data_IF_081657290200
#
_entry.id   IF_081657290200
#
_cell.length_a   1.000
_cell.length_b   1.000
_cell.length_c   1.000
_cell.angle_alpha   90.00
_cell.angle_beta   90.00
_cell.angle_gamma   90.00
#
_symmetry.space_group_name_H-M   'P 1'
#
loop_
_entity.id
_entity.type
_entity.pdbx_description
1 polymer ?
#
# COMPACT_ATOMS: atom_id res chain seq x y z
N UNK A 1 -1.78 15.19 4.65
CA UNK A 1 -1.36 15.00 3.32
C UNK A 1 -1.92 13.87 3.50
N UNK A 2 -3.14 13.38 2.40
CA UNK A 2 -3.94 12.43 2.01
C UNK A 2 -3.70 11.64 0.61
N UNK A 3 -3.61 10.48 1.00
CA UNK A 3 -3.28 9.50 -0.09
C UNK A 3 -4.17 8.61 -0.20
N UNK A 4 -5.03 8.29 -1.89
CA UNK A 4 -6.03 7.52 -2.13
C UNK A 4 -6.18 6.40 -2.49
N UNK A 5 -5.87 5.14 -2.12
CA UNK A 5 -5.73 3.74 -3.20
C UNK A 5 -7.13 3.42 -3.30
N UNK A 6 -7.73 3.65 -4.31
CA UNK A 6 -8.82 2.84 -5.13
C UNK A 6 -8.34 1.57 -5.69
N UNK A 7 -9.01 0.36 -5.07
CA UNK A 7 -8.55 -0.61 -5.47
C UNK A 7 -10.07 -1.72 -5.76
N UNK A 8 -9.66 -2.85 -6.59
CA UNK A 8 -10.17 -3.92 -7.18
C UNK A 8 -9.60 -5.25 -6.41
N UNK A 9 -10.83 -6.05 -5.92
CA UNK A 9 -10.31 -7.42 -5.59
C UNK A 9 -10.36 -8.15 -6.75
N UNK A 10 -9.82 -9.34 -6.15
CA UNK A 10 -9.84 -10.19 -7.50
C UNK A 10 -9.34 -12.15 -6.37
N UNK A 11 -9.94 -12.84 -7.10
CA UNK A 11 -9.78 -13.81 -6.37
C UNK A 11 -8.18 -14.63 -6.15
N UNK A 12 -7.34 -14.03 -6.81
CA UNK A 12 -6.07 -14.53 -6.79
C UNK A 12 -5.27 -13.02 -6.13
N UNK A 13 -5.64 -11.95 -5.97
CA UNK A 13 -4.91 -10.85 -5.45
C UNK A 13 -5.76 -9.42 -5.28
N UNK A 14 -5.41 -8.50 -5.22
CA UNK A 14 -6.04 -7.01 -4.87
C UNK A 14 -5.01 -6.43 -5.93
N UNK A 15 -5.70 -5.20 -6.77
CA UNK A 15 -4.86 -4.18 -7.77
C UNK A 15 -5.14 -3.43 -7.46
N UNK A 16 -4.46 -2.17 -7.18
CA UNK A 16 -4.84 -0.56 -6.85
C UNK A 16 -4.16 0.83 -7.66
N UNK A 17 -4.86 1.29 -7.01
CA UNK A 17 -4.34 2.88 -7.80
C UNK A 17 -4.34 3.85 -6.98
N UNK A 18 -2.98 4.03 -6.49
CA UNK A 18 -2.48 5.23 -5.74
C UNK A 18 -2.10 7.04 -6.05
N UNK A 19 -3.46 7.81 -5.51
CA UNK A 19 -3.44 9.48 -6.34
C UNK A 19 -2.85 9.89 -4.76
N UNK A 20 -2.84 11.36 -5.30
CA UNK A 20 -2.48 12.05 -4.08
C UNK A 20 -2.79 13.60 -5.17
N UNK A 21 -4.03 14.24 -4.57
CA UNK A 21 -4.37 15.30 -5.31
C UNK A 21 -5.26 15.03 -6.42
N UNK A 22 -5.58 13.95 -6.56
CA UNK A 22 -6.29 13.38 -8.11
C UNK A 22 -4.96 13.14 -9.08
N UNK A 23 -3.84 13.24 -8.81
CA UNK A 23 -2.62 12.87 -9.83
C UNK A 23 -2.22 11.53 -9.30
N UNK A 24 -2.16 10.59 -10.57
CA UNK A 24 -1.85 9.41 -10.67
C UNK A 24 -0.23 9.15 -10.01
N UNK A 25 -0.10 8.54 -8.77
CA UNK A 25 1.53 8.05 -8.37
C UNK A 25 2.12 7.08 -8.70
N UNK A 26 1.09 5.67 -8.78
CA UNK A 26 1.82 4.36 -9.02
C UNK A 26 0.48 3.84 -8.96
N UNK A 27 0.75 2.27 -9.27
CA UNK A 27 -0.22 0.72 -8.94
C UNK A 27 0.43 0.55 -7.64
N UNK A 28 -0.48 -0.29 -7.09
CA UNK A 28 -0.17 -0.86 -5.92
C UNK A 28 -1.09 -2.11 -5.90
N UNK A 29 -0.24 -3.26 -5.77
CA UNK A 29 -0.53 -4.99 -5.55
C UNK A 29 -0.62 -5.57 -3.98
N UNK A 30 -1.45 -5.83 -3.87
CA UNK A 30 -1.50 -6.65 -2.38
C UNK A 30 -2.34 -8.35 -2.25
N UNK A 31 -2.32 -8.72 -1.43
CA UNK A 31 -3.22 -10.37 -1.35
C UNK A 31 -4.70 -9.91 -1.79
N UNK A 32 -5.31 -11.25 -1.95
CA UNK A 32 -6.26 -11.19 -1.97
C UNK A 32 -7.36 -10.69 -0.75
N UNK A 33 -8.70 -10.38 -0.67
CA UNK A 33 -9.53 -9.72 0.59
C UNK A 33 -9.57 -11.37 0.87
N UNK A 34 -9.69 -11.77 2.27
CA UNK A 34 -10.10 -12.63 2.93
C UNK A 34 -10.46 -12.08 4.75
N UNK A 35 -11.47 -10.92 4.39
CA UNK A 35 -11.84 -10.96 6.02
C UNK A 35 -10.98 -10.44 6.87
N UNK A 36 -10.10 -9.72 5.91
CA UNK A 36 -9.03 -8.92 7.07
C UNK A 36 -8.29 -10.31 8.22
N UNK A 37 -8.10 -11.33 7.39
CA UNK A 37 -7.63 -12.26 8.18
C UNK A 37 -6.25 -11.79 8.10
N UNK A 38 -5.25 -12.14 9.35
CA UNK A 38 -3.29 -11.74 9.52
C UNK A 38 -3.03 -12.58 8.23
N UNK A 39 -1.57 -11.71 7.99
CA UNK A 39 -1.11 -12.45 7.11
C UNK A 39 -1.40 -12.57 5.50
N UNK A 40 -2.48 -13.05 5.72
CA UNK A 40 -3.93 -13.77 4.24
C UNK A 40 -3.97 -13.21 3.34
N UNK A 41 -4.85 -11.84 4.11
CA UNK A 41 -5.28 -10.86 3.92
C UNK A 41 -4.89 -9.75 2.95
N UNK A 42 -5.43 -8.85 2.39
CA UNK A 42 -5.49 -7.21 2.25
C UNK A 42 -6.07 -6.61 3.49
N UNK A 43 -5.65 -5.23 4.22
CA UNK A 43 -6.67 -4.43 4.86
C UNK A 43 -7.82 -4.41 4.41
N UNK A 44 -8.74 -3.61 5.32
CA UNK A 44 -10.29 -3.05 5.15
C UNK A 44 -10.04 -1.65 4.51
N UNK A 45 -11.26 -1.35 3.85
CA UNK A 45 -11.31 -0.46 3.26
C UNK A 45 -11.60 1.07 4.62
N UNK A 46 -11.21 1.94 4.40
CA UNK A 46 -10.90 2.71 5.39
C UNK A 46 -10.31 4.00 5.27
N UNK A 47 -9.74 4.75 6.84
CA UNK A 47 -8.74 6.20 6.80
C UNK A 47 -7.48 5.59 8.10
N UNK A 48 -6.45 5.50 7.20
CA UNK A 48 -5.43 5.15 7.90
C UNK A 48 -4.02 6.38 8.44
N UNK A 49 -3.66 6.53 9.58
CA UNK A 49 -2.63 7.19 9.61
C UNK A 49 -1.16 6.13 9.35
N UNK A 50 -0.45 7.12 8.48
CA UNK A 50 0.82 6.97 7.94
C UNK A 50 1.97 7.19 8.53
N UNK A 51 2.92 6.50 8.55
CA UNK A 51 4.18 6.74 9.37
C UNK A 51 5.19 5.97 8.32
N UNK A 52 6.52 7.25 8.28
CA UNK A 52 7.46 7.19 7.19
C UNK A 52 8.56 6.44 8.29
N UNK A 53 9.11 5.21 7.93
CA UNK A 53 9.88 4.59 8.78
C UNK A 53 11.37 4.22 7.97
N UNK A 54 11.87 3.52 8.50
CA UNK A 54 13.36 2.85 8.10
C UNK A 54 14.02 1.82 8.60
N UNK A 55 13.84 0.76 8.71
CA UNK A 55 14.67 -0.88 9.36
C UNK A 55 15.35 -1.16 8.51
N UNK A 56 16.58 -2.44 8.87
CA UNK A 56 17.77 -2.89 8.30
C UNK A 56 17.14 -3.93 7.23
N UNK A 57 16.14 -4.60 7.55
CA UNK A 57 15.64 -5.32 7.06
C UNK A 57 14.52 -4.87 5.70
N UNK A 58 13.78 -3.78 5.40
CA UNK A 58 12.91 -3.52 4.63
C UNK A 58 13.56 -2.04 4.05
N UNK A 59 14.41 -1.24 4.86
CA UNK A 59 15.38 -0.09 4.23
C UNK A 59 14.21 1.27 4.72
N UNK A 60 13.72 2.09 3.75
CA UNK A 60 12.69 2.88 3.97
C UNK A 60 11.53 2.01 3.12
N UNK A 61 10.18 2.16 4.37
CA UNK A 61 9.17 1.95 4.34
C UNK A 61 8.27 3.26 4.63
N UNK A 62 7.06 2.57 4.65
CA UNK A 62 5.68 3.17 5.76
C UNK A 62 4.99 2.49 6.18
N UNK A 63 4.67 2.90 7.61
CA UNK A 63 4.06 2.03 8.44
C UNK A 63 2.38 2.77 8.24
N UNK A 64 1.35 1.65 8.15
CA UNK A 64 0.40 1.56 8.32
C UNK A 64 -0.33 1.45 9.47
N UNK A 65 -1.03 2.43 10.19
CA UNK A 65 -0.92 2.57 11.74
C UNK A 65 -2.82 2.33 11.99
N UNK A 66 -2.99 1.36 13.31
CA UNK A 66 -4.51 1.59 13.91
C UNK A 66 -5.56 1.11 12.39
N UNK A 67 -4.94 -0.58 11.61
CA UNK A 67 -5.71 -1.57 11.15
C UNK A 67 -6.29 -2.03 12.12
N UNK A 68 -7.64 -2.36 11.98
CA UNK A 68 -8.57 -2.96 12.68
C UNK A 68 -7.92 -4.31 12.88
N UNK A 69 -8.09 -5.23 14.61
CA UNK A 69 -7.29 -6.19 15.02
C UNK A 69 -6.20 -6.47 14.15
N UNK A 70 -5.19 -5.93 13.37
CA UNK A 70 -3.52 -6.21 12.74
C UNK A 70 -2.82 -5.38 13.53
N UNK A 71 -1.73 -5.25 13.42
CA UNK A 71 -0.57 -4.88 13.64
C UNK A 71 0.56 -5.10 12.48
N UNK A 72 1.89 -4.23 12.36
CA UNK A 72 2.82 -4.50 11.39
C UNK A 72 2.35 -4.21 10.09
N UNK A 73 1.08 -3.66 9.79
CA UNK A 73 1.02 -3.24 8.28
C UNK A 73 2.05 -2.59 7.77
N UNK A 74 2.56 -2.65 6.71
CA UNK A 74 4.29 -2.26 5.99
C UNK A 74 3.12 -1.81 4.55
N UNK A 75 3.35 -0.16 3.69
CA UNK A 75 3.70 0.26 2.50
C UNK A 75 4.96 0.10 2.36
N UNK A 76 5.16 -1.02 1.15
CA UNK A 76 7.04 -1.23 0.91
C UNK A 76 6.93 -1.96 -0.33
N UNK A 77 7.95 -1.19 -0.86
CA UNK A 77 8.61 -2.78 -1.83
C UNK A 77 8.89 -4.00 -1.62
N UNK A 78 8.60 -4.69 -3.22
CA UNK A 78 8.65 -6.33 -2.74
C UNK A 78 10.34 -6.73 -2.17
N UNK A 79 10.28 -7.58 -1.71
CA UNK A 79 11.50 -8.55 -1.49
C UNK A 79 12.08 -9.65 -2.27
N UNK A 80 13.37 -9.72 -2.94
CA UNK A 80 13.25 -10.81 -3.81
C UNK A 80 13.06 -11.97 -3.39
N UNK A 81 12.99 -12.69 -1.99
CA UNK A 81 13.00 -13.64 -1.13
C UNK A 81 11.84 -14.05 -0.69
N UNK A 82 10.31 -14.29 -1.73
CA UNK A 82 9.83 -15.11 -0.76
C UNK A 82 8.29 -14.06 -1.05
N UNK A 83 6.92 -14.88 -1.15
CA UNK A 83 6.09 -14.47 -1.59
C UNK A 83 5.20 -13.95 -0.09
N UNK A 84 5.76 -13.26 0.89
CA UNK A 84 5.44 -12.87 1.80
C UNK A 84 4.99 -11.33 2.32
N UNK A 85 4.33 -11.27 1.24
CA UNK A 85 3.71 -9.30 1.84
C UNK A 85 3.17 -9.54 3.08
N UNK A 86 2.36 -10.55 3.89
CA UNK A 86 1.98 -10.32 5.02
C UNK A 86 0.79 -9.54 5.38
N UNK A 87 0.58 -8.86 3.98
CA UNK A 87 -0.98 -8.05 3.94
C UNK A 87 -0.16 -6.73 3.54
N UNK A 88 0.69 -6.58 3.39
CA UNK A 88 1.63 -5.60 2.63
C UNK A 88 0.86 -4.94 1.45
N UNK A 89 1.17 -3.25 1.52
CA UNK A 89 0.63 -2.77 0.24
C UNK A 89 1.92 -2.47 -0.36
N UNK A 90 2.44 -3.35 -1.90
CA UNK A 90 3.07 -3.14 -2.37
C UNK A 90 2.83 -2.19 -3.37
N UNK A 91 3.94 -0.93 -3.99
CA UNK A 91 3.66 0.08 -4.81
C UNK A 91 4.32 -0.91 -5.94
N UNK A 92 3.69 -0.48 -7.39
CA UNK A 92 4.54 -0.99 -8.60
C UNK A 92 4.22 0.07 -9.89
N UNK A 93 5.28 0.23 -10.67
CA UNK A 93 5.28 1.01 -11.57
C UNK A 93 4.52 0.64 -12.71
N UNK A 94 4.12 -0.99 -12.96
CA UNK A 94 3.29 -1.22 -14.09
C UNK A 94 2.48 -2.22 -13.67
N UNK A 95 1.30 -2.91 -13.98
CA UNK A 95 0.86 -4.28 -13.75
C UNK A 95 1.22 -5.10 -14.43
N UNK A 96 1.63 -6.35 -14.02
CA UNK A 96 1.63 -7.36 -14.74
C UNK A 96 0.59 -8.91 -14.82
N UNK A 97 -0.42 -8.23 -13.64
CA UNK A 97 -1.30 -9.42 -13.76
C UNK A 97 -1.91 -8.99 -12.01
N UNK A 98 -3.09 -10.07 -12.08
CA UNK A 98 -3.47 -9.94 -10.56
C UNK A 98 -3.09 -10.41 -9.46
N UNK A 99 -2.37 -9.26 -8.24
CA UNK A 99 -1.47 -9.30 -7.62
C UNK A 99 -0.09 -9.14 -8.11
N UNK A 100 0.24 -8.61 -8.96
CA UNK A 100 1.47 -8.85 -9.60
C UNK A 100 1.92 -7.63 -10.53
N UNK A 101 3.47 -7.36 -10.12
CA UNK A 101 3.09 -5.96 -10.76
C UNK A 101 4.93 -5.72 -10.37
N UNK A 102 5.53 -4.76 -11.53
CA UNK A 102 7.31 -4.15 -11.41
C UNK A 102 7.22 -3.10 -10.95
N UNK A 103 8.54 -3.06 -10.72
CA UNK A 103 9.34 -1.34 -10.44
C UNK A 103 8.49 -0.91 -9.10
N UNK A 104 8.92 -2.09 -7.99
CA UNK A 104 8.53 -1.46 -6.19
C UNK A 104 9.18 -0.68 -5.81
N UNK A 105 10.46 -0.74 -5.67
CA UNK A 105 11.28 0.18 -5.31
C UNK A 105 11.17 1.78 -5.73
N UNK A 106 11.17 1.75 -6.94
CA UNK A 106 10.97 3.12 -7.72
C UNK A 106 9.59 3.83 -7.61
N UNK A 107 8.67 3.07 -7.30
CA UNK A 107 7.42 3.56 -7.46
C UNK A 107 7.22 3.88 -5.56
N UNK A 108 7.83 3.23 -4.40
CA UNK A 108 7.85 3.36 -3.23
C UNK A 108 8.86 4.91 -3.26
N UNK A 109 9.69 4.75 -3.95
CA UNK A 109 10.91 6.21 -3.94
C UNK A 109 9.60 7.33 -4.56
N UNK A 110 9.01 7.27 -5.46
CA UNK A 110 7.60 8.20 -5.90
C UNK A 110 6.97 9.11 -4.70
N UNK A 111 6.73 7.70 -3.57
CA UNK A 111 5.56 7.91 -2.74
C UNK A 111 6.09 8.73 -1.46
N UNK A 112 7.39 8.31 -1.24
CA UNK A 112 7.95 8.95 -0.24
C UNK A 112 8.47 10.29 -0.50
N UNK A 113 9.04 10.93 -1.41
CA UNK A 113 9.30 11.80 -2.77
C UNK A 113 7.59 12.82 -2.25
N UNK A 114 6.69 11.90 -2.39
CA UNK A 114 5.63 13.40 -2.37
C UNK A 114 5.17 13.62 -1.05
N UNK A 115 5.22 12.64 0.16
CA UNK A 115 5.39 12.60 1.51
C UNK A 115 6.55 13.57 2.12
N UNK A 116 7.81 13.94 1.74
CA UNK A 116 8.67 14.92 1.81
C UNK A 116 8.43 15.97 1.34
N UNK A 117 7.74 16.35 -0.18
CA UNK A 117 7.23 17.58 -0.78
C UNK A 117 6.31 18.61 0.09
N UNK A 118 5.46 17.52 0.69
CA UNK A 118 4.18 18.18 1.66
C UNK A 118 4.93 18.12 2.91
N UNK A 119 6.46 17.86 3.81
CA UNK A 119 6.46 18.09 5.23
C UNK A 119 6.72 19.44 5.40
N UNK A 120 5.52 20.07 5.85
CA UNK A 120 6.04 21.49 7.15
C UNK A 120 5.73 20.53 7.61
N UNK A 121 6.37 21.13 9.54
CA UNK A 121 6.01 20.70 10.69
C UNK A 121 4.71 20.23 11.07
N UNK A 122 4.70 19.20 11.76
CA UNK A 122 3.31 18.68 12.29
C UNK A 122 2.57 17.91 11.71
N UNK A 123 2.45 17.94 10.33
CA UNK A 123 1.50 17.40 9.57
C UNK A 123 1.52 16.07 9.00
N UNK A 124 -0.03 15.14 10.04
CA UNK A 124 0.02 13.63 9.79
C UNK A 124 -0.39 13.03 8.06
N UNK A 125 0.12 12.13 8.33
CA UNK A 125 0.10 11.22 6.25
C UNK A 125 -1.34 10.66 6.72
N UNK A 126 -2.08 10.28 6.00
CA UNK A 126 -3.30 9.71 6.24
C UNK A 126 -3.25 8.83 4.61
N UNK A 127 -3.37 7.47 4.84
CA UNK A 127 -4.03 6.38 3.20
C UNK A 127 -5.35 6.31 3.45
N UNK A 128 -6.50 6.96 2.37
CA UNK A 128 -7.65 6.49 2.61
C UNK A 128 -7.59 5.65 1.54
N UNK A 129 -8.35 4.31 1.88
CA UNK A 129 -8.44 3.20 0.92
C UNK A 129 -9.72 2.22 0.60
N UNK A 130 -10.65 2.49 -0.39
CA UNK A 130 -11.71 2.46 -1.11
C UNK A 130 -11.77 1.58 -2.23
N UNK A 131 -12.50 0.27 -2.23
CA UNK A 131 -12.40 -0.99 -3.53
C UNK A 131 -13.73 0.04 -3.80
N UNK A 132 -13.45 -0.09 -5.90
CA UNK A 132 -14.45 0.67 -6.32
C UNK A 132 -15.32 -0.75 -6.96
N UNK A 133 -14.82 -2.30 -7.18
CA UNK A 133 -15.62 -3.00 -7.47
C UNK A 133 -15.10 -4.52 -6.92
N UNK A 134 -16.20 -5.15 -6.18
CA UNK A 134 -15.87 -6.60 -5.66
C UNK A 134 -16.32 -7.71 -6.90
N UNK A 135 -15.80 -7.76 -7.54
CA UNK A 135 -16.10 -9.11 -8.92
C UNK A 135 -16.34 -10.35 -7.47
N UNK A 136 -17.21 -10.63 -6.73
CA UNK A 136 -17.53 -12.14 -6.37
C UNK A 136 -17.33 -13.09 -7.08
#
# INVERSE_FOLDING_TARGET
MDLFLYRTHFRAGTNGMLFHKQHFICFCVELPWRCNEENTSCIPDGVYEMERCYSLEFGHHIRVKKVPERCGILFRCAIALGNDSSGAIIPTLQLEGIGKGSGSKEALHKVLMRMEAVRSEGKSFFLTVESVHSGR
#
